data_IF_345128573157
#
_entry.id   IF_345128573157
#
_cell.length_a   1.000
_cell.length_b   1.000
_cell.length_c   1.000
_cell.angle_alpha   90.00
_cell.angle_beta   90.00
_cell.angle_gamma   90.00
#
_symmetry.space_group_name_H-M   'P 1'
#
loop_
_entity.id
_entity.type
_entity.pdbx_description
1 polymer ?
#
# COMPACT_ATOMS: atom_id res chain seq x y z
N UNK A 1 -7.96 -11.27 -26.79
CA UNK A 1 -7.97 -11.92 -25.17
C UNK A 1 -7.13 -12.45 -24.64
N UNK A 2 -6.19 -11.87 -24.32
CA UNK A 2 -4.41 -12.31 -23.55
C UNK A 2 -3.36 -12.36 -24.86
N UNK A 3 -2.61 -10.79 -24.38
CA UNK A 3 -1.82 -10.04 -25.16
C UNK A 3 -1.28 -9.15 -23.87
N UNK A 4 -1.09 -9.45 -22.71
CA UNK A 4 -0.90 -8.69 -21.16
C UNK A 4 0.45 -8.98 -20.40
N UNK A 5 0.75 -10.31 -21.26
CA UNK A 5 1.92 -10.77 -20.14
C UNK A 5 3.33 -11.16 -20.73
N UNK A 6 3.81 -10.07 -21.03
CA UNK A 6 4.69 -9.66 -21.91
C UNK A 6 5.72 -8.78 -21.39
N UNK A 7 5.97 -8.90 -20.44
CA UNK A 7 7.04 -7.85 -19.68
C UNK A 7 8.09 -8.65 -19.20
N UNK A 8 9.51 -8.38 -20.06
CA UNK A 8 10.46 -9.42 -20.17
C UNK A 8 11.41 -8.86 -18.28
N UNK A 9 10.96 -10.09 -18.26
CA UNK A 9 11.70 -10.09 -16.57
C UNK A 9 12.91 -9.57 -16.61
N UNK A 10 13.46 -8.76 -15.33
CA UNK A 10 14.61 -8.68 -15.56
C UNK A 10 15.71 -9.51 -15.26
N UNK A 11 16.96 -9.96 -15.45
CA UNK A 11 17.37 -10.73 -15.59
C UNK A 11 18.26 -10.89 -13.97
N UNK A 12 17.52 -12.41 -13.48
CA UNK A 12 17.38 -13.13 -12.57
C UNK A 12 19.09 -12.58 -11.41
N UNK A 13 19.02 -11.90 -10.27
CA UNK A 13 19.07 -11.78 -9.10
C UNK A 13 18.24 -12.59 -8.53
N UNK A 14 18.13 -14.10 -8.47
CA UNK A 14 17.45 -14.92 -7.62
C UNK A 14 17.08 -14.28 -6.25
N UNK A 15 17.06 -13.76 -5.54
CA UNK A 15 16.81 -13.80 -3.92
C UNK A 15 15.52 -14.68 -3.98
N UNK A 16 15.15 -15.89 -3.63
CA UNK A 16 13.70 -16.22 -3.45
C UNK A 16 12.68 -15.29 -2.88
N UNK A 17 11.64 -15.22 -3.32
CA UNK A 17 10.88 -14.38 -2.58
C UNK A 17 10.26 -15.19 -1.99
N UNK A 18 10.33 -14.42 -0.37
CA UNK A 18 9.27 -15.06 0.30
C UNK A 18 8.14 -15.32 -0.05
N UNK A 19 7.56 -16.45 1.32
CA UNK A 19 5.65 -16.31 0.72
C UNK A 19 5.53 -15.09 1.39
N UNK A 20 5.55 -14.45 1.69
CA UNK A 20 5.24 -12.62 2.52
C UNK A 20 5.44 -11.78 1.03
N UNK A 21 6.41 -11.96 0.43
CA UNK A 21 6.68 -11.17 -0.91
C UNK A 21 5.54 -11.55 -1.76
N UNK A 22 5.39 -12.65 -2.28
CA UNK A 22 4.39 -13.54 -2.82
C UNK A 22 3.00 -13.00 -2.69
N UNK A 23 2.50 -13.19 -1.46
CA UNK A 23 1.41 -12.47 -0.99
C UNK A 23 0.92 -10.89 -0.85
N UNK A 24 2.12 -10.05 -0.69
CA UNK A 24 2.28 -8.44 -0.65
C UNK A 24 1.53 -8.63 -2.12
N UNK A 25 2.46 -9.05 -3.35
CA UNK A 25 2.56 -8.88 -4.61
C UNK A 25 0.89 -8.92 -5.30
N UNK A 26 0.31 -10.22 -4.55
CA UNK A 26 -0.69 -10.65 -4.93
C UNK A 26 -1.71 -9.78 -4.63
N UNK A 27 -1.60 -9.29 -3.06
CA UNK A 27 -2.28 -7.88 -2.86
C UNK A 27 -2.67 -6.89 -3.36
N UNK A 28 -1.43 -6.46 -3.62
CA UNK A 28 -1.05 -5.02 -4.62
C UNK A 28 -1.96 -5.71 -6.11
N UNK A 29 -1.63 -6.53 -6.56
CA UNK A 29 -2.88 -6.50 -8.55
C UNK A 29 -3.96 -7.40 -7.90
N UNK A 30 -4.26 -7.11 -7.23
CA UNK A 30 -5.99 -7.43 -6.39
C UNK A 30 -6.74 -6.41 -6.30
N UNK A 31 -5.96 -5.41 -5.55
CA UNK A 31 -6.57 -3.83 -4.99
C UNK A 31 -6.05 -3.02 -6.21
N UNK A 32 -5.45 -2.95 -7.38
CA UNK A 32 -4.88 -2.48 -8.31
C UNK A 32 -6.39 -1.96 -8.99
N UNK A 33 -6.84 -0.88 -9.47
CA UNK A 33 -7.79 -0.03 -9.81
C UNK A 33 -7.90 -0.62 -11.32
N UNK A 34 -8.88 -1.11 -11.30
CA UNK A 34 -10.57 -0.72 -10.56
C UNK A 34 -10.22 -1.35 -9.21
N UNK A 35 -10.19 -1.03 -8.29
CA UNK A 35 -10.61 -1.42 -6.70
C UNK A 35 -11.64 -1.87 -6.36
N UNK A 36 -11.66 -2.99 -6.12
CA UNK A 36 -12.95 -3.90 -4.86
C UNK A 36 -13.59 -2.94 -4.18
N UNK A 37 -14.81 -3.20 -4.21
CA UNK A 37 -15.70 -2.34 -3.10
C UNK A 37 -14.85 -2.14 -1.72
N UNK A 38 -15.02 -0.53 -0.58
CA UNK A 38 -15.01 -0.29 0.58
C UNK A 38 -15.41 -1.33 1.40
N UNK A 39 -16.34 -2.49 1.66
CA UNK A 39 -16.91 -3.67 2.25
C UNK A 39 -15.76 -4.30 1.81
N UNK A 40 -15.47 -5.00 0.77
CA UNK A 40 -14.33 -6.14 0.38
C UNK A 40 -13.31 -5.73 1.26
N UNK A 41 -13.08 -4.35 1.21
CA UNK A 41 -11.22 -3.55 1.75
C UNK A 41 -11.02 -3.51 2.97
N UNK A 42 -12.10 -3.37 3.68
CA UNK A 42 -11.71 -2.57 4.99
C UNK A 42 -11.37 -4.04 6.33
N UNK A 43 -11.97 -4.81 5.83
CA UNK A 43 -11.47 -6.03 6.64
C UNK A 43 -10.07 -6.71 6.24
N UNK A 44 -9.43 -5.91 5.26
CA UNK A 44 -7.62 -6.13 5.38
C UNK A 44 -7.32 -5.70 5.46
N UNK A 45 -7.45 -4.29 5.84
CA UNK A 45 -6.70 -3.50 6.54
C UNK A 45 -6.02 -3.70 7.87
N UNK A 46 -6.18 -4.43 8.93
CA UNK A 46 -5.13 -5.05 10.01
C UNK A 46 -4.31 -5.87 9.48
N UNK A 47 -4.40 -6.37 7.96
CA UNK A 47 -3.42 -7.53 7.66
C UNK A 47 -2.56 -6.45 6.96
N UNK A 48 -2.80 -5.86 6.11
CA UNK A 48 -1.79 -4.74 5.25
C UNK A 48 -1.10 -3.98 6.45
N UNK A 49 -1.58 -3.36 7.38
CA UNK A 49 -0.77 -3.13 8.58
C UNK A 49 0.38 -4.38 9.40
N UNK A 50 -0.05 -5.68 9.76
CA UNK A 50 0.59 -6.31 10.09
C UNK A 50 1.63 -6.59 9.06
N UNK A 51 1.63 -6.20 7.58
CA UNK A 51 2.51 -6.33 6.03
C UNK A 51 3.93 -5.21 7.44
N UNK A 52 3.46 -4.65 7.09
CA UNK A 52 3.91 -3.10 7.54
C UNK A 52 4.72 -3.35 9.10
N UNK A 53 4.26 -4.03 10.08
CA UNK A 53 5.29 -4.17 11.22
C UNK A 53 5.76 -5.39 11.57
N UNK A 54 5.85 -6.12 10.57
CA UNK A 54 7.01 -7.39 10.50
C UNK A 54 8.23 -6.69 10.80
N UNK A 55 9.10 -8.28 11.33
CA UNK A 55 10.37 -7.13 12.12
C UNK A 55 11.61 -7.20 11.00
N UNK A 56 11.19 -7.78 9.88
CA UNK A 56 11.84 -7.47 8.68
C UNK A 56 11.45 -7.62 7.15
N UNK A 57 10.52 -6.67 7.11
CA UNK A 57 10.02 -6.47 5.83
C UNK A 57 11.03 -6.09 4.80
N UNK A 58 10.57 -6.56 3.81
CA UNK A 58 11.38 -6.50 2.47
C UNK A 58 10.81 -4.90 2.18
N UNK A 59 11.99 -4.13 1.65
CA UNK A 59 11.33 -3.06 0.83
C UNK A 59 10.38 -3.42 -0.15
N UNK A 60 10.55 -4.01 -0.94
CA UNK A 60 9.28 -4.57 -1.54
C UNK A 60 8.08 -4.80 -1.52
N UNK A 61 7.86 -5.47 -0.41
CA UNK A 61 6.61 -5.69 0.65
C UNK A 61 6.32 -4.22 1.23
N UNK A 62 6.97 -3.47 1.77
CA UNK A 62 6.54 -2.24 2.16
C UNK A 62 5.89 -1.00 1.11
N UNK A 63 6.62 -1.27 -0.32
CA UNK A 63 6.19 -1.05 -1.80
C UNK A 63 5.22 -1.07 -1.84
N UNK A 64 4.39 -2.45 -2.21
CA UNK A 64 3.83 -3.36 -2.58
C UNK A 64 2.41 -2.98 -1.81
N UNK A 65 2.35 -2.63 -0.22
CA UNK A 65 1.45 -2.23 0.28
C UNK A 65 1.57 -0.66 0.90
N UNK A 66 2.37 0.34 0.29
CA UNK A 66 2.32 1.54 0.32
C UNK A 66 1.23 2.15 -0.97
N UNK A 67 1.60 0.99 -1.95
CA UNK A 67 0.89 1.35 -3.41
C UNK A 67 -0.70 0.78 -2.86
N UNK A 68 -0.89 -0.16 -2.52
CA UNK A 68 -2.16 -0.74 -1.90
C UNK A 68 -2.92 0.32 -1.16
N UNK A 69 -2.21 0.78 -0.51
CA UNK A 69 -3.05 2.10 0.35
C UNK A 69 -3.69 3.61 -0.17
N UNK A 70 -2.63 3.47 -1.19
CA UNK A 70 -2.73 4.44 -1.85
C UNK A 70 -3.68 4.38 -2.83
N UNK A 71 -4.17 3.32 -3.70
CA UNK A 71 -5.05 3.01 -4.44
C UNK A 71 -6.79 2.59 -3.78
N UNK A 72 -6.42 2.58 -2.57
CA UNK A 72 -7.89 1.97 -1.94
C UNK A 72 -8.61 3.61 -0.57
N UNK A 73 -7.04 4.25 -1.19
CA UNK A 73 -7.84 5.56 -0.28
C UNK A 73 -8.27 7.03 -1.39
N UNK A 74 -7.93 6.38 -2.98
CA UNK A 74 -8.04 7.44 -3.75
C UNK A 74 -9.82 8.00 -3.84
N UNK A 75 -10.73 8.40 -3.17
CA UNK A 75 -11.73 9.13 -3.50
C UNK A 75 -12.89 8.34 -2.23
N UNK A 76 -12.10 7.72 -1.26
CA UNK A 76 -13.09 6.85 -0.19
C UNK A 76 -12.73 7.40 0.79
N UNK A 77 -13.19 8.44 1.59
CA UNK A 77 -13.30 8.69 2.69
C UNK A 77 -13.36 8.38 4.06
N UNK A 78 -14.63 7.11 3.55
CA UNK A 78 -14.53 5.54 4.55
C UNK A 78 -13.42 4.76 4.92
N UNK A 79 -12.71 4.21 3.85
CA UNK A 79 -11.65 3.77 3.81
C UNK A 79 -10.44 5.09 3.91
N UNK A 80 -10.17 6.36 3.72
CA UNK A 80 -9.22 7.24 4.70
C UNK A 80 -9.50 7.12 5.96
N UNK A 81 -10.56 7.35 6.27
CA UNK A 81 -10.79 7.45 8.15
C UNK A 81 -10.48 5.93 8.70
N UNK A 82 -11.10 5.28 8.16
CA UNK A 82 -10.17 3.81 8.57
C UNK A 82 -8.79 3.21 8.59
N UNK A 83 -7.84 4.10 7.72
CA UNK A 83 -6.27 4.59 7.63
C UNK A 83 -5.73 5.25 9.03
N UNK A 84 -6.74 6.33 9.59
CA UNK A 84 -6.52 7.23 10.23
C UNK A 84 -6.58 6.37 11.72
N UNK A 85 -7.96 5.86 12.01
CA UNK A 85 -8.09 5.00 13.15
C UNK A 85 -7.52 3.70 12.94
N UNK A 86 -7.06 3.58 12.18
CA UNK A 86 -5.84 2.17 12.11
C UNK A 86 -4.49 2.08 12.48
N UNK A 87 -4.26 3.62 13.20
CA UNK A 87 -2.47 3.91 12.97
C UNK A 87 -1.72 3.82 12.00
N UNK A 88 -2.06 3.79 10.74
CA UNK A 88 -1.65 3.94 9.78
C UNK A 88 -0.57 4.98 9.42
N UNK A 89 -0.93 6.60 9.64
CA UNK A 89 -0.40 7.61 9.48
C UNK A 89 0.80 7.77 10.27
N UNK A 90 1.09 7.12 11.51
CA UNK A 90 2.42 7.61 12.51
C UNK A 90 3.18 6.14 11.73
N UNK A 91 2.26 4.91 11.95
CA UNK A 91 3.54 3.97 10.68
C UNK A 91 4.38 4.49 9.59
N UNK A 92 3.58 5.09 8.94
CA UNK A 92 3.73 5.62 7.43
C UNK A 92 5.31 6.58 7.52
N UNK A 93 4.59 7.40 8.61
CA UNK A 93 5.74 8.96 8.82
C UNK A 93 7.01 7.97 9.45
N UNK A 94 6.95 6.83 10.09
CA UNK A 94 8.22 5.99 10.76
C UNK A 94 8.98 5.46 9.73
N UNK A 95 8.17 4.51 9.22
CA UNK A 95 8.75 3.88 7.83
C UNK A 95 9.59 4.85 6.78
N UNK A 96 8.96 6.26 6.71
CA UNK A 96 9.61 7.30 5.89
C UNK A 96 10.83 8.12 6.07
N UNK A 97 10.77 7.78 7.89
CA UNK A 97 11.90 8.56 8.40
C UNK A 97 13.29 7.07 8.83
N UNK A 98 13.01 6.42 9.12
CA UNK A 98 13.78 5.50 9.09
C UNK A 98 14.56 4.92 7.66
N UNK A 99 13.73 5.23 6.76
CA UNK A 99 14.05 4.73 4.95
C UNK A 99 14.36 5.51 4.31
N UNK A 100 14.70 6.95 4.74
CA UNK A 100 14.86 8.26 4.07
C UNK A 100 15.81 7.90 2.93
N UNK A 101 16.59 6.92 2.43
CA UNK A 101 16.92 6.75 0.95
C UNK A 101 16.34 5.64 0.10
N UNK A 102 15.10 5.70 0.11
CA UNK A 102 14.01 4.63 -0.37
C UNK A 102 13.25 5.26 -1.14
N UNK A 103 13.50 5.99 -2.24
CA UNK A 103 13.06 6.54 -3.52
C UNK A 103 11.48 5.68 -3.77
N UNK A 104 11.15 4.66 -4.07
CA UNK A 104 9.96 3.88 -4.23
C UNK A 104 9.06 3.85 -2.84
N UNK A 105 9.34 4.62 -1.93
CA UNK A 105 8.55 4.40 -0.91
C UNK A 105 7.69 5.63 -0.72
N UNK A 106 8.16 7.03 -1.38
CA UNK A 106 7.88 8.14 -1.19
C UNK A 106 6.63 8.69 -1.91
N UNK A 107 7.01 8.28 -3.31
CA UNK A 107 5.34 8.41 -3.87
C UNK A 107 4.35 7.41 -3.21
N UNK A 108 4.17 6.76 -2.99
CA UNK A 108 2.54 5.84 -2.74
C UNK A 108 2.29 6.81 -1.39
N UNK A 109 3.11 7.15 -0.51
CA UNK A 109 3.40 7.63 0.89
C UNK A 109 2.66 9.01 0.63
N UNK A 110 3.47 9.58 -0.19
CA UNK A 110 2.59 11.10 -0.11
C UNK A 110 1.17 10.80 -0.85
N UNK A 111 0.68 9.71 -1.77
CA UNK A 111 -0.89 10.36 -2.48
C UNK A 111 -1.56 9.56 -1.09
N UNK A 112 -0.98 8.77 -0.41
CA UNK A 112 -2.08 8.38 1.08
C UNK A 112 -2.01 9.62 1.94
N UNK A 113 -0.96 10.27 2.25
CA UNK A 113 -1.08 10.99 2.96
C UNK A 113 -1.84 12.37 2.41
N UNK A 114 -1.59 12.92 0.76
CA UNK A 114 -2.31 13.81 0.61
C UNK A 114 -3.97 14.14 0.22
N UNK A 115 -4.30 12.01 0.00
CA UNK A 115 -6.00 11.81 0.11
C UNK A 115 -6.53 11.53 1.48
N UNK A 116 -5.67 11.47 2.65
CA UNK A 116 -6.26 11.53 3.75
C UNK A 116 -6.28 13.19 3.91
N UNK A 117 -5.74 13.92 3.72
CA UNK A 117 -6.05 15.71 4.33
C UNK A 117 -6.97 16.14 3.28
N UNK A 118 -6.63 15.60 2.19
CA UNK A 118 -8.39 16.14 0.43
C UNK A 118 -9.56 15.29 1.73
N UNK A 119 -9.71 14.13 1.99
CA UNK A 119 -10.71 13.31 2.57
C UNK A 119 -11.36 14.34 3.98
N UNK A 120 -10.59 14.98 5.05
CA UNK A 120 -10.75 15.81 5.71
C UNK A 120 -11.73 17.11 5.41
N UNK A 121 -10.84 17.47 4.81
CA UNK A 121 -11.29 18.67 3.82
C UNK A 121 -12.62 18.91 4.09
N UNK A 122 -13.35 17.91 3.38
CA UNK A 122 -15.09 18.00 3.03
C UNK A 122 -15.01 18.00 4.95
N UNK A 123 -14.88 17.49 5.75
CA UNK A 123 -15.34 17.47 7.10
C UNK A 123 -15.51 19.45 7.89
N UNK A 124 -15.04 20.07 7.40
CA UNK A 124 -14.73 21.01 7.67
C UNK A 124 -15.66 22.02 7.06
N UNK A 125 -16.69 21.94 7.00
CA UNK A 125 -18.19 23.07 6.75
C UNK A 125 -19.15 22.77 8.29
#
# INVERSE_FOLDING_TARGET
MLQLLRFPLPERVIVEPSIYSTVSWCIFNLLRPPSPSPEMILPLLPTLRNFLLMAFPTERIQSDIFWVLAFISDGCDQICQSIVDGDFVPLLLEILSSEFDQPMLLEPALRVLGYIAIGNIQRIE
#
